data_IF_966999611343
#
_entry.id   IF_966999611343
#
_cell.length_a   1.000
_cell.length_b   1.000
_cell.length_c   1.000
_cell.angle_alpha   90.00
_cell.angle_beta   90.00
_cell.angle_gamma   90.00
#
_symmetry.space_group_name_H-M   'P 1'
#
loop_
_entity.id
_entity.type
_entity.pdbx_description
1 polymer ?
#
# COMPACT_ATOMS: atom_id res chain seq x y z
N UNK A 1 23.82 13.73 3.40
CA UNK A 1 23.07 14.57 2.07
C UNK A 1 23.49 15.92 2.98
N UNK A 2 23.76 17.37 2.33
CA UNK A 2 24.06 18.43 2.58
C UNK A 2 23.11 19.26 2.64
N UNK A 3 22.45 20.05 4.42
CA UNK A 3 21.42 20.86 4.26
C UNK A 3 21.25 22.29 3.22
N UNK A 4 20.70 22.43 2.55
CA UNK A 4 20.02 23.66 2.04
C UNK A 4 19.90 24.84 2.96
N UNK A 5 20.71 26.05 2.82
CA UNK A 5 20.76 27.42 4.68
C UNK A 5 21.28 28.29 3.37
N UNK A 6 21.36 29.34 5.03
CA UNK A 6 22.07 30.47 4.17
C UNK A 6 23.47 30.41 4.36
N UNK A 7 24.16 29.21 4.43
CA UNK A 7 25.42 28.85 4.14
C UNK A 7 25.55 28.19 3.00
N UNK A 8 25.14 27.54 3.02
CA UNK A 8 25.14 26.18 1.79
C UNK A 8 24.07 26.21 1.18
N UNK A 9 23.76 27.31 -0.09
CA UNK A 9 22.90 27.17 -1.36
C UNK A 9 23.02 26.10 -2.23
N UNK A 10 24.20 24.90 -2.20
CA UNK A 10 24.20 24.08 -2.76
C UNK A 10 23.75 22.38 -2.04
N UNK A 11 23.09 22.80 -1.17
CA UNK A 11 22.41 22.06 -0.24
C UNK A 11 21.15 21.47 -1.06
N UNK A 12 21.04 19.65 -0.69
CA UNK A 12 19.22 19.41 -1.35
C UNK A 12 18.60 19.35 -0.68
N UNK A 13 18.96 19.09 1.17
CA UNK A 13 17.93 18.87 2.06
C UNK A 13 17.50 20.18 2.66
N UNK A 14 16.28 20.16 2.56
CA UNK A 14 15.65 20.94 3.16
C UNK A 14 15.01 20.86 4.82
N UNK A 15 15.18 21.12 5.71
CA UNK A 15 14.22 21.00 6.75
C UNK A 15 13.35 21.51 6.94
N UNK A 16 12.03 21.42 7.53
CA UNK A 16 10.67 22.49 6.86
C UNK A 16 10.50 22.07 8.98
N UNK A 17 10.59 21.45 10.09
CA UNK A 17 10.25 21.49 11.13
C UNK A 17 8.89 20.92 11.04
N UNK A 18 8.04 21.27 12.01
CA UNK A 18 6.79 20.52 12.30
C UNK A 18 5.62 21.20 11.49
N UNK A 19 5.81 21.24 9.80
CA UNK A 19 4.91 22.10 8.90
C UNK A 19 4.74 21.11 7.94
N UNK A 20 3.66 19.95 7.80
CA UNK A 20 3.51 19.19 7.08
C UNK A 20 2.66 20.19 5.74
N UNK A 21 2.02 20.71 5.99
CA UNK A 21 1.54 21.61 4.81
C UNK A 21 2.49 22.41 4.43
N UNK A 22 3.30 23.24 4.64
CA UNK A 22 4.17 24.15 4.58
C UNK A 22 5.14 23.66 3.63
N UNK A 23 5.43 22.27 3.79
CA UNK A 23 6.27 20.95 3.20
C UNK A 23 5.74 20.92 2.38
N UNK A 24 4.73 20.40 1.74
CA UNK A 24 3.95 19.80 0.88
C UNK A 24 3.72 20.91 -0.34
N UNK A 25 3.45 22.54 0.22
CA UNK A 25 2.65 23.22 -0.42
C UNK A 25 4.04 24.23 -1.16
N UNK A 26 5.18 24.15 -0.70
CA UNK A 26 6.59 24.26 -1.45
C UNK A 26 7.42 23.18 -2.32
N UNK A 27 6.91 22.01 -1.86
CA UNK A 27 7.34 21.10 -2.98
C UNK A 27 6.36 21.42 -3.82
N UNK A 28 4.97 21.17 -4.06
CA UNK A 28 4.36 21.79 -5.12
C UNK A 28 4.72 23.00 -6.19
N UNK A 29 5.05 24.28 -5.45
CA UNK A 29 5.67 25.39 -5.94
C UNK A 29 6.88 24.85 -6.99
N UNK A 30 8.02 24.14 -5.89
CA UNK A 30 9.33 23.96 -6.50
C UNK A 30 9.26 22.75 -7.96
N UNK A 31 7.98 21.85 -7.60
CA UNK A 31 7.78 21.34 -8.92
C UNK A 31 7.21 22.27 -10.28
N UNK A 32 5.91 23.01 -9.48
CA UNK A 32 5.64 23.68 -10.95
C UNK A 32 6.66 24.68 -11.65
N UNK A 33 7.64 25.27 -10.54
CA UNK A 33 9.13 25.64 -11.01
C UNK A 33 9.82 25.48 -11.95
N UNK A 34 9.50 24.04 -12.19
CA UNK A 34 10.41 23.40 -12.75
C UNK A 34 12.02 23.16 -12.37
N UNK A 35 12.65 21.85 -13.41
CA UNK A 35 13.75 21.92 -12.84
C UNK A 35 14.13 20.74 -11.68
N UNK A 36 13.47 20.65 -10.76
CA UNK A 36 13.24 20.01 -9.87
C UNK A 36 12.69 19.21 -9.91
N UNK A 37 12.72 17.61 -9.27
CA UNK A 37 11.83 16.63 -8.86
C UNK A 37 11.82 16.28 -7.08
N UNK A 38 10.97 17.41 -6.64
CA UNK A 38 10.74 17.47 -4.94
C UNK A 38 10.27 16.23 -4.54
N UNK A 39 10.66 15.09 -3.81
CA UNK A 39 10.66 14.67 -2.67
C UNK A 39 10.56 14.97 -1.32
N UNK A 40 9.26 14.91 -0.13
CA UNK A 40 8.93 15.19 1.13
C UNK A 40 8.23 13.81 2.06
N UNK A 41 8.97 13.49 2.91
CA UNK A 41 8.43 12.68 4.23
C UNK A 41 8.10 13.22 5.75
N UNK A 42 7.08 12.77 6.12
CA UNK A 42 6.82 12.26 7.34
C UNK A 42 5.58 11.33 7.61
N UNK A 43 5.53 10.80 9.02
CA UNK A 43 4.63 10.28 9.20
C UNK A 43 3.42 9.59 8.41
N UNK A 44 2.83 8.96 8.13
CA UNK A 44 1.46 8.78 7.60
C UNK A 44 0.26 9.39 7.91
N UNK A 45 0.15 9.63 9.15
CA UNK A 45 -0.69 10.17 10.44
C UNK A 45 -1.02 11.69 9.67
N UNK A 46 0.28 12.63 9.72
CA UNK A 46 0.34 13.62 9.23
C UNK A 46 0.23 13.85 7.87
N UNK A 47 -0.73 13.29 7.07
CA UNK A 47 -1.19 13.64 5.73
C UNK A 47 -2.57 14.46 5.90
N UNK A 48 -3.21 14.41 7.38
CA UNK A 48 -4.43 14.89 7.65
C UNK A 48 -4.29 16.49 8.00
N UNK A 49 -2.36 16.94 8.20
CA UNK A 49 -2.11 18.52 7.72
C UNK A 49 -1.68 18.55 6.74
N UNK A 50 -1.40 17.64 6.19
CA UNK A 50 -0.65 18.12 4.52
C UNK A 50 -1.84 17.93 2.96
N UNK A 51 -2.85 17.36 3.77
CA UNK A 51 -3.86 17.15 2.58
C UNK A 51 -4.22 17.90 2.04
N UNK A 52 -4.81 19.24 2.46
CA UNK A 52 -4.99 20.24 1.10
C UNK A 52 -4.18 20.77 0.06
N UNK A 53 -2.57 20.47 0.45
CA UNK A 53 -1.73 20.86 -0.33
C UNK A 53 -1.68 19.61 -1.27
N UNK A 54 -1.53 18.44 -0.93
CA UNK A 54 -1.60 16.65 -1.68
C UNK A 54 -2.67 17.09 -2.76
N UNK A 55 -4.13 17.19 -1.90
CA UNK A 55 -4.95 17.50 -2.55
C UNK A 55 -4.97 18.74 -4.33
N UNK A 56 -4.08 19.52 -3.79
CA UNK A 56 -3.89 20.64 -4.90
C UNK A 56 -2.69 19.82 -5.99
N UNK A 57 -1.96 19.12 -5.32
CA UNK A 57 -1.24 18.56 -5.99
C UNK A 57 -1.43 17.34 -7.39
N UNK A 58 -2.54 16.74 -6.89
CA UNK A 58 -2.89 15.57 -7.53
C UNK A 58 -4.24 16.67 -9.06
N UNK A 59 -5.20 17.92 -8.50
CA UNK A 59 -6.02 18.64 -9.03
C UNK A 59 -4.94 19.31 -9.90
N UNK A 60 -4.34 19.73 -9.83
CA UNK A 60 -3.44 20.50 -10.71
C UNK A 60 -2.01 19.45 -11.34
N UNK A 61 -2.10 18.27 -11.66
CA UNK A 61 -1.65 17.37 -12.04
C UNK A 61 0.05 17.65 -11.94
N UNK A 62 0.65 17.78 -10.43
CA UNK A 62 1.79 17.99 -10.11
C UNK A 62 2.27 16.66 -9.71
N UNK A 63 3.77 16.18 -10.67
CA UNK A 63 4.59 15.30 -10.23
C UNK A 63 5.08 15.16 -8.93
N UNK A 64 4.35 15.71 -7.64
CA UNK A 64 5.23 15.44 -6.74
C UNK A 64 5.68 14.34 -5.89
N UNK A 65 6.05 13.62 -5.03
CA UNK A 65 6.54 12.47 -4.12
C UNK A 65 6.16 12.82 -2.45
N UNK A 66 5.06 12.02 -2.29
CA UNK A 66 4.96 12.04 -1.20
C UNK A 66 5.53 10.77 -0.11
N UNK A 67 6.32 11.10 0.84
CA UNK A 67 7.06 9.53 1.08
C UNK A 67 6.21 9.64 2.34
N UNK A 68 5.14 8.86 2.52
CA UNK A 68 4.38 8.80 4.33
C UNK A 68 5.16 7.42 5.24
N UNK A 69 6.33 7.51 6.08
CA UNK A 69 6.12 6.50 6.76
C UNK A 69 4.95 5.88 7.61
N UNK A 70 5.62 4.69 8.40
CA UNK A 70 5.06 4.45 9.75
C UNK A 70 3.48 4.29 9.18
N UNK A 71 3.01 3.60 8.52
CA UNK A 71 1.67 3.25 7.79
C UNK A 71 0.60 2.93 7.84
N UNK A 72 0.84 2.27 9.35
CA UNK A 72 -0.01 1.37 9.93
C UNK A 72 -0.13 1.42 11.47
N UNK A 73 -0.82 0.73 11.86
CA UNK A 73 -0.50 0.17 13.37
C UNK A 73 0.65 -0.76 13.85
N UNK A 74 1.40 -1.11 13.12
CA UNK A 74 2.60 -1.42 12.84
C UNK A 74 3.90 -0.35 13.46
N UNK A 75 3.19 0.74 13.75
CA UNK A 75 4.00 1.77 14.20
C UNK A 75 4.48 1.75 15.95
N UNK A 76 3.23 1.08 16.47
CA UNK A 76 3.85 0.45 17.60
C UNK A 76 3.33 1.32 19.50
N UNK A 77 3.91 1.70 19.77
CA UNK A 77 3.92 1.74 21.13
C UNK A 77 3.51 3.89 20.85
N UNK A 78 4.07 4.43 19.98
CA UNK A 78 3.43 5.97 19.77
C UNK A 78 1.47 5.73 19.79
N UNK A 79 0.79 5.07 19.70
CA UNK A 79 -0.46 4.89 20.04
C UNK A 79 -1.07 5.57 18.76
N UNK A 80 -2.38 5.36 18.60
CA UNK A 80 -3.39 5.46 18.17
C UNK A 80 -3.64 6.82 17.53
N UNK A 81 -2.94 7.85 18.32
CA UNK A 81 -2.83 8.86 17.56
C UNK A 81 -2.20 9.31 16.43
N UNK A 82 -0.86 8.25 15.77
CA UNK A 82 -0.24 8.15 15.15
C UNK A 82 0.16 7.09 13.84
N UNK A 83 -1.24 6.29 14.68
CA UNK A 83 -1.13 5.42 13.70
C UNK A 83 -2.20 5.30 12.91
N UNK A 84 -1.74 5.28 10.87
CA UNK A 84 -3.30 5.22 10.25
C UNK A 84 -3.37 3.95 10.76
N UNK A 85 -4.86 4.50 9.75
CA UNK A 85 -6.22 3.41 9.82
C UNK A 85 -6.85 3.83 8.68
N UNK A 86 -7.57 5.10 8.64
CA UNK A 86 -8.38 5.19 7.28
C UNK A 86 -7.46 5.79 5.95
N UNK A 87 -6.23 6.27 6.80
CA UNK A 87 -5.62 7.33 5.97
C UNK A 87 -4.63 6.86 4.38
N UNK A 88 -5.00 5.31 3.97
CA UNK A 88 -4.52 4.69 2.80
C UNK A 88 -5.59 4.88 2.26
N UNK A 89 -6.95 4.50 2.63
CA UNK A 89 -7.97 4.72 1.98
C UNK A 89 -8.65 5.90 1.30
N UNK A 90 -8.43 7.24 2.48
CA UNK A 90 -8.38 8.31 1.95
C UNK A 90 -7.56 9.04 0.62
N UNK A 91 -6.53 8.47 0.86
CA UNK A 91 -5.38 8.65 -0.03
C UNK A 91 -5.67 7.71 -1.32
N UNK A 92 -6.17 7.10 -1.65
CA UNK A 92 -6.85 6.29 -2.64
C UNK A 92 -8.22 6.81 -3.08
N UNK A 93 -8.63 7.49 -2.91
CA UNK A 93 -10.03 8.08 -2.68
C UNK A 93 -9.74 9.26 -3.54
N UNK A 94 -8.76 10.18 -2.78
CA UNK A 94 -8.65 11.64 -4.14
C UNK A 94 -8.02 10.78 -5.44
N UNK A 95 -8.59 11.35 -6.48
CA UNK A 95 -8.58 11.54 -8.12
C UNK A 95 -7.04 11.57 -8.19
N UNK A 96 -6.46 11.06 -9.29
CA UNK A 96 -5.24 11.38 -9.78
C UNK A 96 -4.14 11.46 -8.78
N UNK A 97 -4.49 10.32 -7.88
CA UNK A 97 -3.20 10.58 -7.09
C UNK A 97 -3.02 8.84 -7.25
N UNK A 98 -1.37 8.58 -7.17
CA UNK A 98 -1.02 7.23 -7.45
C UNK A 98 -0.74 6.70 -5.84
N UNK A 99 -1.02 5.68 -5.13
CA UNK A 99 -0.93 5.55 -3.68
C UNK A 99 -0.11 3.62 -4.06
N UNK A 100 1.08 4.11 -3.44
CA UNK A 100 1.91 3.17 -3.61
C UNK A 100 2.38 2.14 -1.97
N UNK A 101 1.98 1.24 -2.21
CA UNK A 101 2.35 0.33 -0.40
C UNK A 101 3.07 -0.56 -0.81
N UNK A 102 4.52 -0.86 -0.93
CA UNK A 102 5.49 -1.84 -1.39
C UNK A 102 5.65 -2.60 0.25
N UNK A 103 5.55 -3.94 -0.06
CA UNK A 103 5.71 -4.89 0.20
C UNK A 103 7.22 -5.31 1.02
N UNK A 104 8.20 -5.05 0.23
CA UNK A 104 9.22 -4.92 0.54
C UNK A 104 10.14 -3.95 -0.34
N UNK A 105 11.62 -4.20 -0.12
CA UNK A 105 12.67 -3.51 -1.15
C UNK A 105 12.73 -3.50 -2.28
N UNK A 106 11.92 -4.58 -3.36
CA UNK A 106 12.28 -4.72 -4.39
C UNK A 106 11.02 -3.93 -5.13
N UNK A 107 10.04 -4.05 -4.37
CA UNK A 107 8.98 -3.31 -4.43
C UNK A 107 8.81 -1.07 -4.32
N UNK A 108 9.74 -1.52 -2.98
CA UNK A 108 9.86 -0.17 -2.96
C UNK A 108 10.99 0.71 -3.93
N UNK A 109 11.76 0.13 -4.50
CA UNK A 109 12.60 0.31 -5.61
C UNK A 109 12.03 0.18 -7.22
N UNK A 110 10.38 -0.63 -7.55
CA UNK A 110 10.02 0.10 -8.51
C UNK A 110 9.21 0.94 -8.18
N UNK A 111 8.14 0.98 -6.75
CA UNK A 111 7.74 2.16 -6.67
C UNK A 111 8.58 3.31 -7.07
N UNK A 112 9.58 3.83 -6.69
CA UNK A 112 10.35 4.62 -6.71
C UNK A 112 10.96 5.13 -8.37
N UNK A 113 11.43 3.76 -8.70
CA UNK A 113 11.34 4.44 -9.91
C UNK A 113 9.54 4.74 -11.33
N UNK A 114 8.82 4.36 -10.87
CA UNK A 114 7.35 4.74 -11.06
C UNK A 114 6.94 6.02 -10.86
N UNK A 115 7.23 6.83 -9.30
CA UNK A 115 7.28 7.95 -8.76
C UNK A 115 8.02 8.85 -10.05
N UNK A 116 8.86 8.80 -9.75
CA UNK A 116 10.12 9.58 -10.77
C UNK A 116 10.13 9.59 -12.08
N UNK A 117 9.31 8.83 -13.02
CA UNK A 117 8.97 8.65 -14.11
C UNK A 117 7.52 9.25 -14.44
N UNK A 118 6.63 9.21 -13.36
CA UNK A 118 5.08 10.32 -13.63
C UNK A 118 5.21 11.66 -13.67
N UNK A 119 4.91 12.29 -14.52
CA UNK A 119 4.44 13.27 -15.13
C UNK A 119 3.35 14.38 -14.83
N UNK A 120 2.29 14.06 -14.69
CA UNK A 120 1.19 14.10 -14.25
C UNK A 120 0.17 13.83 -13.19
N UNK A 121 0.57 12.88 -11.94
CA UNK A 121 -0.21 12.83 -11.06
C UNK A 121 1.04 12.68 -9.76
N UNK A 122 0.30 13.05 -8.40
CA UNK A 122 1.31 13.01 -7.17
C UNK A 122 1.44 11.50 -6.90
N UNK A 123 2.78 10.86 -6.43
CA UNK A 123 3.22 9.81 -6.41
C UNK A 123 3.10 10.00 -4.70
N UNK A 124 1.97 9.11 -3.42
CA UNK A 124 2.25 8.62 -1.87
C UNK A 124 3.25 7.03 -2.22
N UNK A 125 4.08 7.07 -1.58
CA UNK A 125 4.85 6.21 -1.26
C UNK A 125 4.63 5.79 -0.03
N UNK A 126 3.93 4.63 0.90
CA UNK A 126 3.49 4.59 1.91
C UNK A 126 4.32 3.38 2.24
N UNK A 127 5.30 3.82 3.62
CA UNK A 127 6.04 2.67 4.27
C UNK A 127 5.77 2.27 5.44
N UNK A 128 6.16 0.90 5.63
CA UNK A 128 5.61 0.71 7.19
C UNK A 128 7.50 0.67 8.38
N UNK A 129 6.76 1.02 9.11
CA UNK A 129 8.01 1.13 10.58
C UNK A 129 9.13 -0.17 10.69
N UNK A 130 8.49 -1.17 10.54
CA UNK A 130 8.94 -2.16 10.41
C UNK A 130 9.80 -3.55 9.26
N UNK A 131 10.83 -3.74 9.94
CA UNK A 131 11.70 -4.19 8.70
C UNK A 131 10.67 -5.57 8.30
N UNK A 132 10.99 -5.62 7.14
CA UNK A 132 9.95 -6.40 6.35
C UNK A 132 10.87 -7.49 5.86
N UNK A 133 10.19 -8.97 5.11
CA UNK A 133 11.18 -9.66 4.66
C UNK A 133 11.35 -9.83 3.20
N UNK A 134 12.09 -10.10 2.47
CA UNK A 134 11.89 -10.13 0.85
C UNK A 134 10.73 -11.38 0.63
N UNK A 135 9.65 -10.81 0.39
CA UNK A 135 8.79 -11.81 -0.26
C UNK A 135 8.86 -11.95 -1.79
N UNK A 136 9.11 -11.38 -2.97
CA UNK A 136 9.87 -11.74 -4.01
C UNK A 136 11.15 -12.07 -4.24
N UNK A 137 11.72 -13.48 -3.76
CA UNK A 137 12.65 -13.79 -3.71
C UNK A 137 13.33 -14.31 -5.48
N UNK A 138 11.86 -14.21 -6.65
CA UNK A 138 12.58 -14.72 -8.29
C UNK A 138 12.95 -13.27 -8.71
N UNK A 139 14.05 -13.65 -9.32
CA UNK A 139 14.42 -12.40 -10.12
C UNK A 139 13.35 -11.75 -11.34
N UNK A 140 13.07 -11.16 -11.44
CA UNK A 140 12.71 -9.93 -13.02
C UNK A 140 12.92 -9.33 -13.42
N UNK A 141 13.57 -8.62 -14.38
CA UNK A 141 13.91 -7.86 -15.33
C UNK A 141 12.53 -6.64 -15.06
N UNK A 142 11.50 -6.91 -15.45
CA UNK A 142 10.32 -6.21 -15.41
C UNK A 142 9.90 -5.99 -14.17
N UNK A 143 9.74 -4.56 -14.07
CA UNK A 143 8.92 -4.14 -12.97
C UNK A 143 7.61 -4.31 -12.79
N UNK A 144 7.61 -5.22 -11.74
CA UNK A 144 5.78 -5.92 -11.41
C UNK A 144 5.11 -4.81 -10.90
N UNK A 145 5.26 -3.77 -10.09
CA UNK A 145 4.82 -2.60 -9.65
C UNK A 145 4.38 -1.72 -10.83
N UNK A 146 4.47 -1.75 -11.80
CA UNK A 146 4.08 -1.08 -12.97
C UNK A 146 2.65 -1.45 -12.92
N UNK A 147 2.18 -2.76 -13.25
CA UNK A 147 0.97 -3.41 -13.55
C UNK A 147 -0.02 -2.91 -12.51
N UNK A 148 0.45 -2.62 -11.35
CA UNK A 148 -0.48 -2.12 -9.65
C UNK A 148 -0.81 -3.74 -8.76
N UNK A 149 -0.89 -4.88 -9.79
CA UNK A 149 -0.74 -5.90 -8.84
C UNK A 149 -0.45 -7.11 -10.00
N UNK A 150 0.11 -7.91 -9.23
CA UNK A 150 0.94 -9.07 -10.07
C UNK A 150 0.61 -10.52 -8.73
N UNK A 151 0.76 -11.79 -9.43
CA UNK A 151 0.70 -12.80 -8.91
C UNK A 151 2.22 -12.96 -8.55
N UNK A 152 2.00 -13.26 -7.00
CA UNK A 152 3.32 -13.33 -6.19
C UNK A 152 3.81 -14.88 -6.04
N UNK A 153 2.57 -15.77 -5.50
CA UNK A 153 2.83 -16.84 -5.45
C UNK A 153 1.20 -17.71 -6.51
N UNK A 154 1.26 -18.58 -7.22
CA UNK A 154 0.54 -19.57 -7.90
C UNK A 154 0.03 -20.43 -6.56
N UNK A 155 -1.36 -21.06 -6.75
CA UNK A 155 -1.91 -21.94 -6.23
C UNK A 155 -1.22 -23.67 -6.67
N UNK A 156 -1.03 -24.07 -6.09
CA UNK A 156 -0.56 -25.32 -6.23
C UNK A 156 -1.98 -26.77 -6.21
N UNK A 157 -1.97 -27.11 -7.76
CA UNK A 157 -3.79 -27.84 -7.46
C UNK A 157 -4.65 -27.52 -7.78
N UNK A 158 -6.15 -27.23 -7.73
CA UNK A 158 -7.15 -26.25 -8.14
C UNK A 158 -7.23 -25.20 -6.74
N UNK A 159 -7.42 -23.90 -7.64
CA UNK A 159 -7.41 -22.84 -6.63
C UNK A 159 -8.52 -22.92 -6.13
N UNK A 160 -9.11 -22.61 -5.02
CA UNK A 160 -10.01 -22.39 -4.16
C UNK A 160 -10.13 -20.99 -3.50
N UNK A 161 -8.24 -20.43 -2.72
CA UNK A 161 -8.60 -19.11 -2.27
C UNK A 161 -7.32 -18.27 -3.07
N UNK A 162 -7.96 -17.04 -3.09
CA UNK A 162 -6.98 -15.97 -3.54
C UNK A 162 -7.17 -14.71 -2.75
N UNK A 163 -5.87 -14.97 -1.80
CA UNK A 163 -4.99 -13.83 -1.05
C UNK A 163 -4.87 -12.37 -1.34
N UNK A 164 -5.10 -11.53 -0.91
CA UNK A 164 -4.88 -10.23 -1.62
C UNK A 164 -4.25 -9.37 -0.83
N UNK A 165 -3.01 -8.94 -0.82
CA UNK A 165 -2.69 -8.02 -0.25
C UNK A 165 -1.91 -6.93 -0.63
N UNK A 166 -1.07 -5.80 0.27
CA UNK A 166 -0.26 -4.68 0.02
C UNK A 166 0.89 -4.27 1.63
N UNK A 167 1.93 -3.87 1.26
CA UNK A 167 2.81 -2.95 2.13
C UNK A 167 3.19 -4.53 3.10
N UNK A 168 3.15 -4.60 4.28
CA UNK A 168 3.14 -5.37 5.35
C UNK A 168 2.59 -6.68 5.20
N UNK A 169 1.61 -6.27 4.90
CA UNK A 169 0.60 -7.69 4.84
C UNK A 169 0.39 -9.07 4.12
N UNK A 170 1.48 -8.20 2.87
CA UNK A 170 1.89 -9.75 1.99
C UNK A 170 2.70 -10.36 2.89
N UNK A 171 3.75 -10.20 3.59
CA UNK A 171 4.21 -11.52 4.26
C UNK A 171 3.60 -12.44 4.80
N UNK A 172 2.36 -11.92 5.81
CA UNK A 172 1.47 -12.66 6.10
C UNK A 172 0.44 -13.49 5.35
N UNK A 173 0.19 -13.18 4.40
CA UNK A 173 -0.67 -13.49 3.05
C UNK A 173 0.69 -14.73 2.91
N UNK A 174 1.25 -14.67 2.26
CA UNK A 174 2.54 -16.16 1.99
C UNK A 174 2.63 -16.64 3.07
N UNK A 175 2.71 -16.70 4.21
CA UNK A 175 2.94 -17.52 5.06
C UNK A 175 1.12 -17.85 5.23
N UNK A 176 -0.34 -17.47 5.37
CA UNK A 176 -1.08 -18.03 5.43
C UNK A 176 -0.66 -18.94 4.19
N UNK A 177 -0.93 -18.68 2.68
CA UNK A 177 -1.01 -19.59 1.78
C UNK A 177 -0.15 -21.14 2.33
N UNK A 178 0.63 -20.69 2.71
CA UNK A 178 1.50 -22.47 3.07
C UNK A 178 1.00 -23.03 3.96
N UNK A 179 0.24 -22.44 5.36
CA UNK A 179 -0.37 -23.46 5.52
C UNK A 179 -1.32 -23.71 5.25
N UNK A 180 -2.17 -23.19 4.32
CA UNK A 180 -3.13 -23.26 3.26
C UNK A 180 -3.30 -24.87 2.16
N UNK A 181 -2.00 -24.42 1.86
CA UNK A 181 -1.28 -24.94 0.36
C UNK A 181 -1.40 -26.75 1.43
N UNK A 182 -0.65 -26.61 2.16
CA UNK A 182 0.12 -27.76 3.63
C UNK A 182 -1.28 -28.52 3.61
N UNK A 183 -2.78 -28.23 3.92
CA UNK A 183 -3.65 -28.56 3.88
C UNK A 183 -4.49 -28.75 2.33
N UNK A 184 -4.06 -28.89 1.94
CA UNK A 184 -4.80 -29.24 0.87
C UNK A 184 -5.69 -27.94 -0.34
N UNK A 185 -5.23 -26.98 0.48
CA UNK A 185 -6.77 -25.93 -0.26
C UNK A 185 -5.57 -24.77 -0.98
N UNK A 186 -5.57 -25.47 -2.22
CA UNK A 186 -4.81 -24.35 -3.70
C UNK A 186 -5.58 -22.82 -3.44
N UNK A 187 -4.20 -22.26 -3.04
CA UNK A 187 -4.06 -20.58 -2.29
C UNK A 187 -3.59 -20.04 -3.48
N UNK A 188 -3.79 -19.17 -4.12
CA UNK A 188 -2.83 -17.64 -5.05
C UNK A 188 -3.08 -16.62 -3.03
N UNK A 189 -1.71 -16.12 -3.83
CA UNK A 189 -1.05 -14.99 -3.44
C UNK A 189 -0.92 -13.78 -4.76
N UNK A 190 -1.64 -12.31 -4.15
CA UNK A 190 -1.63 -11.49 -4.97
C UNK A 190 -1.20 -10.46 -4.60
N UNK A 191 0.21 -9.78 -4.86
CA UNK A 191 0.81 -8.34 -4.08
C UNK A 191 0.18 -7.72 -4.99
N UNK A 192 -1.04 -6.53 -4.44
CA UNK A 192 -1.06 -4.86 -4.79
C UNK A 192 -0.65 -3.70 -4.50
N UNK A 193 0.59 -3.23 -5.13
CA UNK A 193 1.24 -2.35 -4.87
C UNK A 193 0.63 -1.06 -4.75
N UNK A 194 -0.44 -0.95 -5.95
CA UNK A 194 -0.61 0.37 -6.64
C UNK A 194 -2.36 0.18 -7.09
N UNK A 195 -3.26 0.08 -6.46
CA UNK A 195 -4.54 -0.10 -6.88
C UNK A 195 -4.85 0.66 -7.90
N UNK A 196 -4.43 1.94 -8.14
CA UNK A 196 -4.89 3.33 -9.40
C UNK A 196 -4.30 2.39 -11.10
N UNK A 197 -2.89 1.73 -10.43
CA UNK A 197 -2.52 1.60 -11.54
C UNK A 197 -2.69 -0.09 -11.89
N UNK A 198 -3.46 -0.62 -11.20
CA UNK A 198 -4.48 -2.60 -11.30
C UNK A 198 -5.73 -1.86 -12.21
N UNK A 199 -6.20 -0.96 -11.64
CA UNK A 199 -7.52 -0.46 -12.44
C UNK A 199 -7.15 -0.03 -13.85
N UNK A 200 -5.90 0.77 -14.26
CA UNK A 200 -5.67 1.25 -15.77
C UNK A 200 -5.05 -0.15 -16.30
N UNK A 201 -4.94 -1.54 -16.07
CA UNK A 201 -4.81 -2.61 -16.70
C UNK A 201 -6.18 -3.01 -17.67
N UNK A 202 -5.80 -3.47 -18.82
CA UNK A 202 -6.86 -4.11 -19.44
C UNK A 202 -7.89 -5.18 -18.87
N UNK A 203 -8.96 -5.19 -19.20
CA UNK A 203 -9.82 -6.54 -19.07
C UNK A 203 -9.18 -8.08 -18.32
N UNK A 204 -8.27 -8.40 -19.56
CA UNK A 204 -7.67 -9.95 -19.81
C UNK A 204 -6.55 -10.08 -18.91
N UNK A 205 -5.79 -8.86 -18.40
CA UNK A 205 -4.95 -8.71 -17.31
C UNK A 205 -5.75 -8.69 -15.95
N UNK A 206 -6.55 -7.85 -15.78
CA UNK A 206 -7.31 -7.78 -14.23
C UNK A 206 -7.79 -9.10 -14.05
N UNK A 207 -8.54 -9.53 -15.47
CA UNK A 207 -9.31 -11.13 -15.33
C UNK A 207 -7.77 -11.85 -14.48
N UNK A 208 -7.14 -12.08 -14.73
CA UNK A 208 -5.53 -13.06 -14.93
C UNK A 208 -5.55 -12.87 -13.77
N UNK A 209 -5.74 -12.04 -13.03
CA UNK A 209 -4.84 -11.74 -11.81
C UNK A 209 -5.91 -11.86 -10.69
N UNK A 210 -7.30 -11.66 -10.57
CA UNK A 210 -8.44 -11.67 -10.09
C UNK A 210 -9.54 -12.30 -11.32
N UNK A 211 -9.81 -13.33 -11.20
CA UNK A 211 -10.37 -14.39 -11.98
C UNK A 211 -11.45 -14.63 -11.38
N UNK A 212 -12.98 -14.26 -12.33
CA UNK A 212 -14.43 -14.92 -12.17
C UNK A 212 -14.31 -15.79 -11.63
N UNK A 213 -15.34 -16.19 -10.74
CA UNK A 213 -15.97 -17.65 -10.21
C UNK A 213 -16.07 -17.72 -8.56
N UNK A 214 -15.74 -19.17 -8.44
CA UNK A 214 -16.48 -19.62 -7.25
C UNK A 214 -15.01 -19.39 -5.94
N UNK A 215 -13.95 -18.51 -6.55
CA UNK A 215 -13.02 -18.62 -5.45
C UNK A 215 -13.62 -17.42 -4.38
N UNK A 216 -13.08 -18.09 -2.91
CA UNK A 216 -12.66 -17.65 -2.01
C UNK A 216 -11.46 -16.04 -2.12
N UNK A 217 -12.10 -14.82 -2.36
CA UNK A 217 -11.19 -13.58 -2.01
C UNK A 217 -10.79 -13.26 -0.74
N UNK A 218 -9.48 -12.83 -0.16
CA UNK A 218 -9.63 -12.15 1.41
C UNK A 218 -8.99 -11.01 0.75
N UNK A 219 -9.05 -10.03 1.26
CA UNK A 219 -7.99 -8.80 1.15
C UNK A 219 -7.19 -8.63 3.09
N UNK A 220 -6.24 -8.36 2.79
CA UNK A 220 -5.68 -8.22 3.91
C UNK A 220 -5.14 -6.84 4.09
N UNK A 221 -5.23 -5.74 5.13
CA UNK A 221 -4.79 -4.66 4.71
C UNK A 221 -4.36 -4.11 6.75
N UNK A 222 -3.41 -3.67 7.20
CA UNK A 222 -3.56 -2.81 8.15
C UNK A 222 -4.52 -1.54 8.11
N UNK A 223 -5.50 -1.39 8.20
CA UNK A 223 -6.09 -0.12 7.44
C UNK A 223 -7.54 -0.60 7.34
N UNK A 224 -8.57 0.41 7.30
CA UNK A 224 -9.94 0.12 6.89
C UNK A 224 -10.42 -0.56 5.35
N UNK A 225 -11.42 -1.42 5.12
CA UNK A 225 -11.47 -2.01 3.94
C UNK A 225 -12.15 -1.16 2.87
N UNK A 226 -12.19 0.03 3.32
CA UNK A 226 -13.03 0.90 1.74
C UNK A 226 -12.90 0.37 0.88
N UNK A 227 -11.21 1.00 0.60
CA UNK A 227 -10.53 0.91 -0.58
C UNK A 227 -10.72 -0.68 -1.20
N UNK A 228 -11.02 -1.96 -0.59
CA UNK A 228 -10.69 -3.13 -1.07
C UNK A 228 -12.04 -3.61 -1.25
N UNK A 229 -13.52 -3.29 -1.73
CA UNK A 229 -14.61 -3.64 -2.20
C UNK A 229 -14.75 -3.81 -3.39
N UNK A 230 -14.31 -3.15 -4.62
CA UNK A 230 -14.27 -3.00 -5.43
C UNK A 230 -13.42 -4.60 -6.12
N UNK A 231 -12.42 -4.74 -5.26
CA UNK A 231 -11.79 -5.93 -5.04
C UNK A 231 -12.14 -7.51 -5.30
N UNK A 232 -12.97 -7.29 -4.01
CA UNK A 232 -13.56 -8.32 -3.58
C UNK A 232 -15.44 -8.41 -3.64
N UNK A 233 -15.99 -7.58 -4.28
CA UNK A 233 -16.95 -8.20 -5.27
C UNK A 233 -16.07 -8.73 -6.62
N UNK A 234 -17.56 -9.89 -6.78
CA UNK A 234 -17.44 -10.14 -8.38
C UNK A 234 -17.82 -9.24 -9.42
N UNK A 235 -17.67 -10.13 -10.86
CA UNK A 235 -18.30 -9.13 -11.53
C UNK A 235 -19.96 -9.17 -11.11
N UNK A 236 -20.89 -8.04 -11.49
CA UNK A 236 -21.97 -7.74 -11.45
C UNK A 236 -22.07 -7.18 -9.66
N UNK A 237 -21.43 -7.24 -9.29
CA UNK A 237 -21.53 -6.62 -7.59
C UNK A 237 -22.29 -7.65 -6.51
N UNK A 238 -21.86 -8.77 -6.95
CA UNK A 238 -22.54 -10.31 -6.23
C UNK A 238 -20.91 -10.34 -5.46
N UNK A 239 -21.47 -9.93 -4.00
CA UNK A 239 -20.79 -10.62 -3.52
C UNK A 239 -19.76 -12.42 -3.78
N UNK A 240 -19.01 -12.12 -3.93
CA UNK A 240 -18.21 -13.31 -4.07
C UNK A 240 -18.21 -14.05 -2.57
N UNK A 241 -17.55 -15.10 -2.39
CA UNK A 241 -17.55 -15.73 -1.17
C UNK A 241 -16.20 -14.75 -0.70
N UNK A 242 -16.33 -13.58 -0.32
CA UNK A 242 -14.90 -12.56 0.24
C UNK A 242 -14.72 -12.27 1.76
N UNK A 243 -13.80 -11.71 1.72
CA UNK A 243 -13.23 -11.63 3.62
C UNK A 243 -12.22 -10.40 3.70
N UNK A 244 -12.26 -9.79 4.82
CA UNK A 244 -11.38 -8.96 4.69
C UNK A 244 -10.63 -9.15 6.30
N UNK A 245 -9.20 -9.03 6.58
CA UNK A 245 -8.34 -9.33 7.34
C UNK A 245 -7.72 -7.54 7.63
N UNK A 246 -8.22 -6.89 8.48
CA UNK A 246 -7.60 -5.50 8.82
C UNK A 246 -8.19 -4.58 9.94
N UNK A 247 -8.31 -3.37 10.10
CA UNK A 247 -9.22 -2.73 11.18
C UNK A 247 -10.32 -2.31 10.71
N UNK A 248 -11.06 -2.42 12.08
CA UNK A 248 -12.43 -1.67 12.08
C UNK A 248 -13.10 -0.59 13.39
N UNK A 249 -11.40 -0.27 13.82
CA UNK A 249 -11.14 0.97 14.63
C UNK A 249 -9.98 1.26 14.83
N UNK A 250 -9.82 2.19 15.16
CA UNK A 250 -8.21 3.22 16.20
C UNK A 250 -7.89 1.76 16.72
N UNK A 251 -6.50 1.97 16.48
CA UNK A 251 -5.66 1.17 16.95
C UNK A 251 -5.24 1.35 18.62
N UNK A 252 -4.07 1.02 19.17
CA UNK A 252 -4.07 1.26 20.47
C UNK A 252 -1.94 1.28 20.36
N UNK A 253 -1.37 1.39 21.87
CA UNK A 253 -0.36 1.74 22.08
C UNK A 253 0.34 0.13 22.56
N UNK A 254 1.41 -0.41 22.05
CA UNK A 254 1.90 -1.38 22.41
C UNK A 254 2.73 -1.89 21.23
N UNK A 255 3.88 -2.96 21.34
CA UNK A 255 4.45 -3.41 20.29
C UNK A 255 4.09 -3.35 19.07
N UNK A 256 4.24 -3.33 17.81
CA UNK A 256 3.99 -3.81 16.48
C UNK A 256 3.29 -5.56 16.66
N UNK A 257 3.95 -6.43 16.94
CA UNK A 257 3.32 -7.91 16.50
C UNK A 257 2.42 -8.06 17.98
N UNK A 258 2.18 -7.49 19.24
CA UNK A 258 1.02 -7.64 20.16
C UNK A 258 -0.28 -7.02 19.41
N UNK A 259 0.18 -5.70 18.59
CA UNK A 259 -1.17 -5.27 17.98
C UNK A 259 -1.53 -5.92 16.75
N UNK A 260 -0.74 -6.38 16.11
CA UNK A 260 -1.35 -6.92 14.97
C UNK A 260 -2.35 -8.14 15.71
N UNK A 261 -1.89 -9.26 16.78
CA UNK A 261 -2.61 -10.17 17.13
C UNK A 261 -3.55 -9.89 17.79
N UNK A 262 -3.37 -8.43 18.58
CA UNK A 262 -4.77 -8.19 19.84
C UNK A 262 -5.77 -8.14 18.39
N UNK A 263 -5.38 -7.18 16.72
CA UNK A 263 -6.82 -6.99 15.91
C UNK A 263 -6.54 -8.59 15.08
N UNK A 264 -6.24 -9.38 15.42
CA UNK A 264 -6.70 -10.37 14.39
C UNK A 264 -5.89 -10.34 13.07
N UNK A 265 -4.40 -9.30 12.84
CA UNK A 265 -4.01 -9.41 11.43
C UNK A 265 -2.66 -10.69 11.51
N UNK A 266 -3.31 -11.65 11.82
CA UNK A 266 -2.49 -12.90 11.71
C UNK A 266 -2.72 -14.12 10.47
N UNK A 267 -1.85 -14.73 10.18
CA UNK A 267 -1.85 -15.73 9.34
C UNK A 267 -2.72 -16.87 9.53
N UNK A 268 -3.10 -16.87 11.02
CA UNK A 268 -3.86 -18.24 11.60
C UNK A 268 -5.59 -17.21 11.16
N UNK A 269 -5.69 -16.10 11.50
CA UNK A 269 -7.29 -15.49 11.38
C UNK A 269 -7.09 -15.67 9.94
N UNK A 270 -6.24 -15.50 8.86
CA UNK A 270 -6.27 -15.46 7.33
C UNK A 270 -7.00 -16.85 6.89
N UNK A 271 -5.83 -17.63 7.32
CA UNK A 271 -6.52 -19.47 7.58
C UNK A 271 -8.01 -19.88 7.91
N UNK A 272 -8.06 -19.08 9.01
CA UNK A 272 -9.56 -19.72 9.71
C UNK A 272 -10.85 -18.66 8.90
N UNK A 273 -10.29 -17.51 8.46
CA UNK A 273 -11.47 -16.56 7.66
C UNK A 273 -11.46 -17.88 6.42
N UNK A 274 -10.07 -17.91 5.32
CA UNK A 274 -10.79 -18.40 4.06
C UNK A 274 -11.44 -19.65 4.53
N UNK A 275 -11.08 -20.63 5.41
CA UNK A 275 -11.98 -22.11 5.62
C UNK A 275 -13.18 -22.05 5.78
N UNK A 276 -13.43 -21.03 6.30
CA UNK A 276 -14.91 -20.81 6.94
C UNK A 276 -15.92 -20.47 5.78
N UNK A 277 -15.07 -19.92 4.82
CA UNK A 277 -15.48 -19.28 3.10
C UNK A 277 -16.30 -20.41 2.27
N UNK A 278 -15.12 -21.35 2.33
CA UNK A 278 -14.92 -22.56 1.41
C UNK A 278 -15.94 -23.45 1.27
#
# INVERSE_FOLDING_TARGET
>A
MTVFDVDNRKGRYLHWGVREHGMAAAMNGMALHGGLRPYGGTFMCFTDYARPSMRLAALMKIPTIFVMTHDSIGLGEDGPTHQPVEHLAISRATPNTLVFRPADSIETAEAWELALHEKNAPSVIALTRQGLPTVRTKHKSANLTSKGAYILAESQGKRQVILIASGSEVSLAVTARKILQDEGIGTRVVSMPCMELFEKQDEKYRKRILPGGRHVRIAIEAGVKDSWDKWLLGERGRETNSGFVGMSSFGASAPAKTLYDHYGITPEAIVKLAKSKI
#
